data_IF_451599494376
#
_entry.id   IF_451599494376
#
_cell.length_a   1.000
_cell.length_b   1.000
_cell.length_c   1.000
_cell.angle_alpha   90.00
_cell.angle_beta   90.00
_cell.angle_gamma   90.00
#
_symmetry.space_group_name_H-M   'P 1'
#
loop_
_entity.id
_entity.type
_entity.pdbx_description
1 polymer ?
#
# COMPACT_ATOMS: atom_id res chain seq x y z
N UNK A 1 -8.76 -17.62 -9.14
CA UNK A 1 -9.07 -17.58 -7.50
C UNK A 1 -9.63 -16.55 -7.03
N UNK A 2 -10.29 -16.07 -5.81
CA UNK A 2 -10.48 -15.18 -5.40
C UNK A 2 -9.61 -14.46 -4.52
N UNK A 3 -9.16 -12.94 -4.56
CA UNK A 3 -8.39 -12.42 -3.69
C UNK A 3 -9.01 -11.50 -3.07
N UNK A 4 -8.60 -11.87 -1.46
CA UNK A 4 -9.20 -11.24 -0.38
C UNK A 4 -8.67 -9.65 -0.66
N UNK A 5 -7.68 -9.79 -1.22
CA UNK A 5 -6.33 -8.42 -0.58
C UNK A 5 -7.32 -7.14 -1.83
N UNK A 6 -8.21 -7.62 -2.93
CA UNK A 6 -8.71 -6.46 -3.45
C UNK A 6 -9.86 -6.16 -3.02
N UNK A 7 -10.76 -6.50 -1.67
CA UNK A 7 -11.72 -6.24 -1.12
C UNK A 7 -11.20 -5.17 -0.30
N UNK A 8 -11.49 -4.25 0.25
CA UNK A 8 -11.31 -3.43 0.97
C UNK A 8 -13.07 -2.80 1.50
N UNK A 9 -12.63 -2.80 2.88
CA UNK A 9 -13.79 -1.67 3.83
C UNK A 9 -14.16 -0.25 3.08
N UNK A 10 -15.22 0.52 2.92
CA UNK A 10 -15.12 1.81 2.83
C UNK A 10 -14.15 2.64 4.03
N UNK A 11 -13.50 2.28 4.96
CA UNK A 11 -12.66 3.15 6.01
C UNK A 11 -11.44 2.62 5.30
N UNK A 12 -11.05 1.17 5.07
CA UNK A 12 -9.68 1.01 4.26
C UNK A 12 -9.95 1.66 2.45
N UNK A 13 -10.73 1.54 1.84
CA UNK A 13 -10.76 2.64 0.49
C UNK A 13 -10.64 3.92 1.28
N UNK A 14 -11.21 4.83 1.87
CA UNK A 14 -11.27 6.16 2.23
C UNK A 14 -10.17 6.53 2.58
N UNK A 15 -9.04 5.66 3.76
CA UNK A 15 -7.72 5.60 3.92
C UNK A 15 -6.96 5.61 2.57
N UNK A 16 -6.89 4.68 1.56
CA UNK A 16 -6.04 4.24 1.00
C UNK A 16 -6.43 5.64 -0.32
N UNK A 17 -7.30 6.02 -0.88
CA UNK A 17 -7.69 7.26 -1.40
C UNK A 17 -7.45 8.79 -0.89
N UNK A 18 -6.62 8.52 0.04
CA UNK A 18 -6.59 10.10 1.15
C UNK A 18 -8.00 10.61 1.26
N UNK A 19 -9.57 10.13 1.85
CA UNK A 19 -10.81 10.41 1.92
C UNK A 19 -11.02 10.85 3.32
N UNK A 20 -11.58 11.77 3.76
CA UNK A 20 -11.88 11.94 5.17
C UNK A 20 -12.39 10.80 5.83
N UNK A 21 -13.45 10.21 4.89
CA UNK A 21 -13.93 8.90 5.68
C UNK A 21 -14.71 8.36 4.45
N UNK A 22 -15.30 7.03 4.89
CA UNK A 22 -15.74 5.96 3.93
C UNK A 22 -17.34 6.80 3.99
N UNK A 23 -17.13 8.08 4.22
CA UNK A 23 -18.57 8.57 4.28
C UNK A 23 -19.20 8.78 2.27
N UNK A 24 -17.96 9.22 1.87
CA UNK A 24 -17.73 9.84 0.81
C UNK A 24 -18.19 8.94 -0.60
N UNK A 25 -17.44 7.50 -0.44
CA UNK A 25 -17.39 6.68 -0.88
C UNK A 25 -19.17 5.87 -0.63
N UNK A 26 -19.49 6.03 0.61
CA UNK A 26 -21.33 5.51 0.59
C UNK A 26 -22.00 6.45 0.40
N UNK A 27 -21.66 7.71 0.08
CA UNK A 27 -22.53 8.91 -0.72
C UNK A 27 -22.39 8.55 -2.91
N UNK A 28 -21.25 8.04 -2.82
CA UNK A 28 -20.88 7.93 -4.16
C UNK A 28 -21.81 6.33 -4.37
N UNK A 29 -21.72 5.50 -3.94
CA UNK A 29 -22.69 3.87 -4.03
C UNK A 29 -23.88 4.17 -3.72
N UNK A 30 -24.61 5.59 -2.52
CA UNK A 30 -26.09 5.94 -3.01
C UNK A 30 -26.04 6.09 -3.91
N UNK A 31 -25.28 7.28 -4.74
CA UNK A 31 -25.92 7.80 -5.98
C UNK A 31 -26.03 6.80 -7.64
N UNK A 32 -25.37 5.38 -7.46
CA UNK A 32 -25.40 4.69 -8.26
C UNK A 32 -23.96 4.83 -8.91
N UNK A 33 -23.15 5.51 -8.36
CA UNK A 33 -21.68 5.59 -8.95
C UNK A 33 -21.02 4.24 -9.00
N UNK A 34 -21.52 3.58 -8.51
CA UNK A 34 -20.99 1.97 -8.44
C UNK A 34 -21.95 1.05 -8.96
N UNK A 35 -21.40 -0.13 -9.95
CA UNK A 35 -22.32 -1.04 -10.30
C UNK A 35 -22.87 -2.17 -8.94
N UNK A 36 -23.57 -2.68 -9.26
CA UNK A 36 -24.46 -3.84 -8.36
C UNK A 36 -23.01 -4.57 -7.48
N UNK A 37 -22.34 -5.12 -8.29
CA UNK A 37 -21.47 -6.19 -7.77
C UNK A 37 -20.11 -5.27 -7.27
N UNK A 38 -20.14 -4.32 -7.42
CA UNK A 38 -18.93 -3.46 -6.99
C UNK A 38 -19.09 -3.27 -5.62
N UNK A 39 -20.04 -3.22 -4.75
CA UNK A 39 -20.69 -2.61 -3.40
C UNK A 39 -21.39 -3.74 -2.88
N UNK A 40 -20.93 -4.84 -1.44
CA UNK A 40 -21.84 -4.77 -0.48
C UNK A 40 -21.28 -4.58 0.66
N UNK A 41 -23.33 -4.18 1.28
CA UNK A 41 -23.16 -4.62 2.97
C UNK A 41 -22.91 -5.76 3.40
N UNK A 42 -22.04 -5.97 4.29
CA UNK A 42 -21.61 -7.12 5.30
C UNK A 42 -22.14 -6.35 6.74
N UNK A 43 -22.96 -7.03 7.07
CA UNK A 43 -23.69 -6.68 8.57
C UNK A 43 -23.52 -4.97 8.73
N UNK A 44 -22.67 -4.66 9.59
CA UNK A 44 -22.53 -3.19 9.79
C UNK A 44 -21.45 -2.27 9.05
N UNK A 45 -20.96 -3.49 7.99
CA UNK A 45 -19.13 -2.79 6.89
C UNK A 45 -20.02 -2.86 6.10
N UNK A 46 -19.74 -1.84 4.78
CA UNK A 46 -19.49 -1.26 3.88
C UNK A 46 -18.28 -2.19 3.28
N UNK A 47 -18.28 -2.81 2.04
CA UNK A 47 -17.65 -3.51 1.01
C UNK A 47 -17.10 -2.64 -0.13
N UNK A 48 -16.14 -2.65 -1.01
CA UNK A 48 -15.86 -2.87 -2.21
C UNK A 48 -14.58 -3.21 -2.89
N UNK A 49 -14.83 -3.16 -4.05
CA UNK A 49 -13.15 -3.75 -4.30
C UNK A 49 -12.44 -2.72 -5.18
N UNK A 50 -11.16 -2.88 -5.01
CA UNK A 50 -9.75 -1.71 -5.53
C UNK A 50 -9.89 -1.11 -6.96
N UNK A 51 -10.47 -2.20 -7.77
CA UNK A 51 -11.02 -1.94 -9.05
C UNK A 51 -12.14 -0.70 -9.42
N UNK A 52 -13.32 -0.79 -8.84
CA UNK A 52 -14.27 0.04 -8.22
C UNK A 52 -14.42 0.87 -8.18
N UNK A 53 -12.96 0.81 -6.84
CA UNK A 53 -13.10 2.60 -6.41
C UNK A 53 -12.18 2.82 -7.49
N UNK A 54 -10.79 2.42 -8.14
CA UNK A 54 -10.04 2.72 -9.04
C UNK A 54 -10.96 3.66 -10.30
N UNK A 55 -11.88 2.73 -10.91
CA UNK A 55 -12.74 2.98 -11.65
C UNK A 55 -13.35 4.83 -10.94
N UNK A 56 -14.29 4.80 -10.06
CA UNK A 56 -14.99 5.93 -9.86
C UNK A 56 -13.97 7.13 -9.48
N UNK A 57 -12.87 6.72 -8.42
CA UNK A 57 -12.16 7.98 -7.61
C UNK A 57 -10.93 8.07 -8.04
N UNK A 58 -10.55 7.20 -9.52
CA UNK A 58 -9.31 7.37 -10.32
C UNK A 58 -7.89 6.95 -9.11
N UNK A 59 -7.20 6.69 -9.62
CA UNK A 59 -6.01 6.11 -8.73
C UNK A 59 -5.63 6.45 -6.96
N UNK A 60 -5.45 5.87 -6.14
CA UNK A 60 -5.07 6.84 -4.86
C UNK A 60 -4.33 7.60 -5.10
N UNK A 61 -4.49 9.20 -4.66
CA UNK A 61 -3.33 10.26 -4.53
C UNK A 61 -2.86 10.21 -3.04
N UNK A 62 -2.84 9.04 -2.30
CA UNK A 62 -2.05 9.17 -1.05
C UNK A 62 -0.57 9.41 -1.67
N UNK A 63 0.35 10.24 -1.35
CA UNK A 63 1.44 10.87 -1.51
C UNK A 63 2.25 9.51 -1.03
N UNK A 64 2.79 8.52 -2.07
CA UNK A 64 3.74 7.74 -1.62
C UNK A 64 5.28 7.43 -1.88
N UNK A 65 6.06 7.29 -0.74
CA UNK A 65 7.51 6.67 -1.01
C UNK A 65 7.45 5.77 -1.75
N UNK A 66 7.97 5.42 -2.79
CA UNK A 66 8.27 4.23 -3.38
C UNK A 66 9.03 3.55 -3.45
N UNK A 67 9.56 1.89 -3.24
CA UNK A 67 10.63 1.85 -3.48
C UNK A 67 10.05 0.41 -3.66
N UNK A 68 11.17 -0.25 -4.65
CA UNK A 68 11.76 -1.77 -4.92
C UNK A 68 12.46 -2.11 -4.00
N UNK A 69 12.02 -3.59 -3.96
CA UNK A 69 12.55 -4.44 -3.19
C UNK A 69 14.04 -4.38 -3.84
N UNK A 70 15.03 -4.27 -4.85
CA UNK A 70 16.32 -4.27 -4.84
C UNK A 70 16.30 -3.16 -4.55
N UNK A 71 16.41 -2.11 -4.76
CA UNK A 71 16.51 -0.59 -3.94
C UNK A 71 16.82 -0.73 -2.44
N UNK A 72 15.72 -1.02 -2.06
CA UNK A 72 15.30 -0.79 -0.60
C UNK A 72 16.74 -2.15 -0.05
N UNK A 73 16.80 -3.26 -0.76
CA UNK A 73 18.13 -4.20 -0.01
C UNK A 73 19.07 -3.49 -0.07
N UNK A 74 19.49 -2.96 -1.64
CA UNK A 74 21.15 -2.15 -1.30
C UNK A 74 21.19 -1.09 -0.96
N UNK A 75 20.42 -0.24 -0.53
CA UNK A 75 20.02 1.31 0.30
C UNK A 75 20.31 0.40 1.83
N UNK A 76 20.27 -0.46 2.30
CA UNK A 76 20.48 -0.76 3.36
C UNK A 76 21.70 -1.75 3.69
N UNK A 77 21.92 -2.30 2.65
CA UNK A 77 23.62 -2.74 2.25
C UNK A 77 24.71 -1.57 2.55
N UNK A 78 24.29 -0.67 1.59
CA UNK A 78 25.24 0.34 1.37
C UNK A 78 25.05 1.51 2.56
N UNK A 79 24.08 1.96 2.87
CA UNK A 79 24.04 2.99 3.39
C UNK A 79 22.68 2.97 4.34
N UNK A 80 22.77 2.49 5.12
CA UNK A 80 21.66 1.89 6.31
C UNK A 80 21.10 3.48 6.88
N UNK A 81 22.10 4.10 7.37
CA UNK A 81 21.42 5.34 8.28
C UNK A 81 20.69 6.29 7.21
N UNK A 82 21.47 6.39 6.24
CA UNK A 82 20.54 7.17 4.58
C UNK A 82 19.18 6.45 4.73
N UNK A 83 19.11 5.30 4.14
CA UNK A 83 17.95 4.98 3.41
C UNK A 83 16.55 5.01 4.54
N UNK A 84 16.64 4.36 5.87
CA UNK A 84 16.17 4.85 7.02
C UNK A 84 15.60 6.53 7.67
N UNK A 85 16.47 7.32 7.03
CA UNK A 85 16.15 8.28 7.46
C UNK A 85 15.31 8.79 6.11
N UNK A 86 15.40 8.35 4.58
CA UNK A 86 14.44 8.93 3.87
C UNK A 86 13.21 8.13 4.18
N UNK A 87 13.17 7.06 3.96
CA UNK A 87 11.98 6.41 4.95
C UNK A 87 11.43 7.12 5.71
N UNK A 88 11.78 7.86 6.91
CA UNK A 88 11.39 8.25 7.85
C UNK A 88 10.98 9.23 7.70
N UNK A 89 11.66 10.23 6.84
CA UNK A 89 11.22 11.50 6.53
C UNK A 89 9.91 11.40 5.64
N UNK A 90 9.94 10.41 4.40
CA UNK A 90 8.16 10.17 3.88
C UNK A 90 7.04 9.77 4.96
N UNK A 91 7.39 9.25 6.00
CA UNK A 91 6.31 8.91 7.16
C UNK A 91 6.30 10.37 7.61
N UNK A 92 7.00 11.07 8.08
CA UNK A 92 6.70 12.53 8.85
C UNK A 92 5.57 13.61 7.87
N UNK A 93 6.19 13.27 6.58
CA UNK A 93 5.69 14.06 5.81
C UNK A 93 4.07 13.38 4.86
N UNK A 94 3.67 12.30 5.49
CA UNK A 94 2.48 12.08 5.76
C UNK A 94 2.31 11.07 4.78
N UNK A 95 3.58 10.72 4.29
CA UNK A 95 3.60 9.50 2.89
C UNK A 95 3.24 8.25 3.59
N UNK A 96 2.77 7.65 2.57
CA UNK A 96 2.94 5.97 3.02
C UNK A 96 4.06 5.23 2.13
N UNK A 97 4.64 3.92 2.53
CA UNK A 97 5.46 3.80 2.37
C UNK A 97 5.36 2.46 1.31
N UNK A 98 5.29 2.65 0.51
CA UNK A 98 5.46 1.36 -0.71
C UNK A 98 6.53 0.86 -1.55
N UNK A 99 6.40 -0.87 -0.68
CA UNK A 99 7.38 -1.74 -1.35
C UNK A 99 6.70 -2.25 -2.55
N UNK A 100 7.55 -2.39 -3.89
CA UNK A 100 7.46 -2.63 -5.32
C UNK A 100 8.03 -3.95 -5.35
N UNK A 101 8.10 -5.04 -6.33
CA UNK A 101 8.96 -5.86 -6.95
C UNK A 101 8.15 -6.28 -8.41
N UNK A 102 9.06 -5.74 -9.56
CA UNK A 102 8.69 -6.28 -10.91
C UNK A 102 8.48 -7.84 -10.93
N UNK A 103 7.36 -8.21 -11.21
CA UNK A 103 6.94 -9.78 -11.41
C UNK A 103 6.26 -9.87 -12.79
N UNK A 104 6.71 -11.13 -13.87
CA UNK A 104 6.33 -11.25 -14.79
C UNK A 104 5.93 -10.36 -15.46
N UNK A 105 7.07 -9.50 -15.93
CA UNK A 105 7.30 -8.17 -16.27
C UNK A 105 6.29 -6.84 -16.47
N UNK A 106 5.49 -6.84 -14.80
CA UNK A 106 4.81 -5.89 -14.11
C UNK A 106 5.15 -5.94 -12.66
N UNK A 107 5.05 -4.05 -12.83
CA UNK A 107 5.34 -4.09 -11.16
C UNK A 107 4.07 -4.30 -10.37
N UNK A 108 4.23 -4.65 -9.08
CA UNK A 108 3.67 -5.00 -8.02
C UNK A 108 3.77 -4.21 -7.24
N UNK A 109 2.56 -4.09 -6.18
CA UNK A 109 3.30 -3.82 -4.77
C UNK A 109 2.92 -4.64 -4.03
N UNK A 110 3.86 -5.17 -3.23
CA UNK A 110 4.08 -6.28 -2.50
C UNK A 110 3.70 -5.76 -1.13
N UNK A 111 4.28 -4.39 -0.35
CA UNK A 111 4.11 -4.16 0.68
C UNK A 111 3.58 -2.63 1.12
N UNK A 112 2.19 -2.08 1.99
CA UNK A 112 1.96 -0.90 2.09
C UNK A 112 1.89 -0.71 3.21
N UNK A 113 2.62 0.41 3.76
CA UNK A 113 2.72 0.96 5.45
C UNK A 113 2.35 1.95 5.31
N UNK A 114 1.30 2.22 6.63
CA UNK A 114 0.70 3.81 6.81
C UNK A 114 1.37 4.87 7.73
N UNK A 115 1.76 3.21 8.73
CA UNK A 115 2.97 4.28 10.18
C UNK A 115 4.74 3.40 9.74
N UNK A 116 5.22 3.97 10.50
CA UNK A 116 6.84 4.07 10.47
C UNK A 116 6.78 2.41 11.19
N UNK A 117 6.33 2.16 12.41
CA UNK A 117 6.40 1.14 13.21
C UNK A 117 6.48 0.16 12.86
N UNK A 118 5.14 -0.13 11.73
CA UNK A 118 5.13 -1.36 11.28
C UNK A 118 6.18 -1.10 10.18
N UNK A 119 6.71 -0.95 9.43
CA UNK A 119 7.68 -1.09 8.40
C UNK A 119 8.59 -1.40 9.60
N UNK A 120 9.28 -0.66 10.62
CA UNK A 120 10.39 -1.56 11.38
C UNK A 120 9.96 -2.73 11.93
N UNK A 121 9.11 -2.83 12.36
CA UNK A 121 8.83 -4.12 12.98
C UNK A 121 9.20 -5.41 11.55
N UNK A 122 8.29 -4.83 10.48
CA UNK A 122 8.41 -5.99 9.32
C UNK A 122 10.28 -6.44 8.84
N UNK A 123 10.68 -5.05 8.77
CA UNK A 123 12.14 -4.76 8.70
C UNK A 123 12.91 -5.94 9.32
N UNK A 124 12.87 -5.57 11.03
CA UNK A 124 13.34 -6.75 11.92
C UNK A 124 12.72 -8.04 11.68
N UNK A 125 11.66 -8.45 10.84
CA UNK A 125 11.28 -9.88 10.65
C UNK A 125 12.20 -10.38 9.29
N UNK A 126 11.79 -9.61 8.52
CA UNK A 126 12.21 -9.93 7.22
C UNK A 126 14.11 -9.70 6.78
N UNK A 127 14.82 -9.11 7.55
CA UNK A 127 15.83 -8.50 7.05
C UNK A 127 16.92 -10.04 7.38
N UNK A 128 16.72 -10.63 8.39
CA UNK A 128 17.29 -12.12 8.08
C UNK A 128 17.06 -13.27 6.45
N UNK A 129 16.43 -12.61 5.93
CA UNK A 129 16.23 -13.31 5.02
C UNK A 129 16.75 -12.61 3.60
N UNK A 130 17.12 -11.29 3.96
CA UNK A 130 17.73 -10.78 2.53
C UNK A 130 18.99 -11.56 2.15
N UNK A 131 19.01 -11.72 0.52
CA UNK A 131 20.43 -12.06 0.53
C UNK A 131 21.42 -11.13 0.94
N UNK A 132 22.23 -11.74 1.71
CA UNK A 132 24.03 -11.23 2.01
C UNK A 132 24.58 -11.70 0.16
N UNK A 133 24.71 -10.68 -0.82
CA UNK A 133 25.43 -11.25 -1.72
C UNK A 133 26.70 -11.45 -1.33
N UNK A 134 27.17 -12.52 -0.95
CA UNK A 134 28.72 -12.61 -0.84
C UNK A 134 29.34 -12.12 -1.50
N UNK A 135 30.29 -11.09 -1.91
CA UNK A 135 31.28 -10.48 -2.19
C UNK A 135 32.14 -11.32 -2.67
N UNK A 136 32.01 -11.95 -3.64
CA UNK A 136 33.66 -12.97 -4.49
C UNK A 136 33.93 -12.26 -4.67
N UNK A 137 35.30 -12.50 -4.03
CA UNK A 137 36.50 -11.45 -4.02
C UNK A 137 37.89 -11.30 -5.56
#
# INVERSE_FOLDING_TARGET
MIDLNQVLTFTEAAQKWGLASGNSIRQAALRGKFHESEVRKSGTVWLTTYDAMVRVFGVPSQPSFQLSIPNLTKGLQQDRNLQLRQIHESFKNKQQLQITEHILGKERILYLFQHEKDFLQWLKLTEPSFPHEDVQK
#
